data_IF_701097878573
#
_entry.id   IF_701097878573
#
_cell.length_a   1.000
_cell.length_b   1.000
_cell.length_c   1.000
_cell.angle_alpha   90.00
_cell.angle_beta   90.00
_cell.angle_gamma   90.00
#
_symmetry.space_group_name_H-M   'P 1'
#
loop_
_entity.id
_entity.type
_entity.pdbx_description
1 polymer ?
#
# COMPACT_ATOMS: atom_id res chain seq x y z
N UNK A 1 -5.20 -17.73 -2.23
CA UNK A 1 -5.72 -16.81 -1.92
C UNK A 1 -4.52 -15.30 -2.18
N UNK A 2 -4.53 -14.81 -2.66
CA UNK A 2 -4.11 -13.16 -2.15
C UNK A 2 -4.36 -12.67 -1.00
N UNK A 3 -3.66 -12.64 0.29
CA UNK A 3 -5.20 -12.25 1.22
C UNK A 3 -5.31 -10.45 0.88
N UNK A 4 -6.55 -9.91 0.57
CA UNK A 4 -6.55 -8.84 0.15
C UNK A 4 -6.25 -7.07 1.20
N UNK A 5 -6.44 -7.68 2.39
CA UNK A 5 -5.56 -6.80 3.76
C UNK A 5 -4.05 -7.03 4.13
N UNK A 6 -3.37 -7.98 3.06
CA UNK A 6 -2.26 -7.80 3.86
C UNK A 6 -1.43 -7.23 2.56
N UNK A 7 -0.29 -6.54 2.77
CA UNK A 7 0.58 -5.59 2.48
C UNK A 7 1.60 -6.58 1.66
N UNK A 8 1.49 -6.95 0.38
CA UNK A 8 2.38 -7.56 -0.66
C UNK A 8 4.14 -7.61 0.13
N UNK A 9 4.82 -6.47 0.25
CA UNK A 9 6.12 -6.38 0.80
C UNK A 9 6.59 -6.82 2.13
N UNK A 10 5.27 -6.42 2.97
CA UNK A 10 5.35 -6.81 4.41
C UNK A 10 4.68 -7.87 5.40
N UNK A 11 3.53 -8.54 4.19
CA UNK A 11 2.78 -9.63 4.63
C UNK A 11 1.99 -8.50 5.82
N UNK A 12 2.39 -7.53 6.62
CA UNK A 12 1.09 -6.83 7.62
C UNK A 12 -0.27 -6.04 7.05
N UNK A 13 -1.22 -5.45 7.87
CA UNK A 13 -2.20 -5.10 7.38
C UNK A 13 -1.78 -3.95 6.32
N UNK A 14 -2.49 -4.13 5.55
CA UNK A 14 -2.86 -2.83 4.33
C UNK A 14 -3.66 -1.84 4.71
N UNK A 15 -4.30 -1.89 5.18
CA UNK A 15 -5.50 -1.00 6.40
C UNK A 15 -6.32 -0.55 4.89
N UNK A 16 -6.39 -1.50 3.71
CA UNK A 16 -7.71 -1.03 2.64
C UNK A 16 -8.83 -0.59 2.99
N UNK A 17 -9.55 0.29 2.29
CA UNK A 17 -10.19 0.77 3.10
C UNK A 17 -11.49 0.43 2.05
N UNK A 18 -10.93 -0.16 0.73
CA UNK A 18 -12.37 -0.86 0.05
C UNK A 18 -12.73 -2.04 0.74
N UNK A 19 -12.01 -2.93 1.50
CA UNK A 19 -12.15 -4.43 1.93
C UNK A 19 -13.06 -4.31 3.60
N UNK A 20 -12.31 -2.73 3.81
CA UNK A 20 -13.33 -2.41 5.07
C UNK A 20 -14.04 -1.68 4.79
N UNK A 21 -15.17 -1.45 3.97
CA UNK A 21 -16.35 -1.17 3.38
C UNK A 21 -15.90 0.43 3.94
N UNK A 22 -14.96 1.34 3.34
CA UNK A 22 -14.77 2.61 3.86
C UNK A 22 -14.77 3.57 2.59
N UNK A 23 -15.23 4.39 2.33
CA UNK A 23 -15.21 5.48 1.40
C UNK A 23 -14.25 5.95 0.88
N UNK A 24 -13.17 5.86 1.72
CA UNK A 24 -11.87 6.71 1.78
C UNK A 24 -10.62 5.48 1.91
N UNK A 25 -9.60 5.67 1.08
CA UNK A 25 -8.28 4.64 1.91
C UNK A 25 -7.25 5.54 1.96
N UNK A 26 -6.75 5.39 2.22
CA UNK A 26 -5.41 6.03 2.71
C UNK A 26 -4.67 6.16 1.13
N UNK A 27 -4.36 5.10 0.69
CA UNK A 27 -3.62 5.07 -0.65
C UNK A 27 -3.95 5.67 -1.10
N UNK A 28 -5.40 6.60 -1.33
CA UNK A 28 -5.90 6.96 -2.48
C UNK A 28 -5.23 9.15 -1.95
N UNK A 29 -5.06 9.25 -0.90
CA UNK A 29 -4.38 10.78 -0.48
C UNK A 29 -2.98 10.49 -0.51
N UNK A 30 -2.22 9.57 -0.65
CA UNK A 30 -1.15 9.15 -0.57
C UNK A 30 -0.29 9.02 -1.81
N UNK A 31 1.33 9.91 -2.05
CA UNK A 31 1.94 10.23 -3.30
C UNK A 31 3.01 8.45 -3.16
N UNK A 32 2.36 7.71 -3.99
CA UNK A 32 2.92 6.65 -4.23
C UNK A 32 4.10 6.95 -5.52
N UNK A 33 5.31 6.27 -5.27
CA UNK A 33 6.62 6.52 -6.58
C UNK A 33 6.03 5.31 -7.14
N UNK A 34 6.68 6.19 -8.71
CA UNK A 34 6.18 5.29 -10.04
C UNK A 34 6.69 4.11 -9.98
N UNK A 35 8.07 3.62 -9.35
CA UNK A 35 8.72 2.30 -8.97
C UNK A 35 7.79 1.55 -8.25
N UNK A 36 7.69 1.53 -7.38
CA UNK A 36 7.10 1.25 -6.14
C UNK A 36 5.67 0.49 -6.64
N UNK A 37 4.95 1.32 -7.44
CA UNK A 37 3.64 1.23 -8.20
C UNK A 37 4.04 0.25 -9.24
N UNK A 38 4.91 -0.40 -10.08
CA UNK A 38 5.66 -0.81 -11.37
C UNK A 38 5.58 -2.61 -10.50
N UNK A 39 5.93 -2.82 -9.83
CA UNK A 39 6.44 -3.87 -9.17
C UNK A 39 4.94 -4.46 -8.60
N UNK A 40 4.10 -3.54 -8.09
CA UNK A 40 2.69 -3.53 -7.58
C UNK A 40 1.57 -2.73 -7.82
N UNK A 41 0.81 -3.00 -8.69
CA UNK A 41 -0.11 -2.10 -9.93
C UNK A 41 -1.18 -2.27 -9.05
N UNK A 42 -1.70 -3.73 -8.87
CA UNK A 42 -2.98 -3.46 -8.31
C UNK A 42 -2.97 -3.92 -6.61
N UNK A 43 -1.72 -4.05 -6.03
CA UNK A 43 -2.22 -4.18 -4.36
C UNK A 43 -2.04 -3.30 -3.67
N UNK A 44 -2.95 -2.89 -2.60
CA UNK A 44 -2.54 -2.08 -1.63
C UNK A 44 -1.54 -2.48 -0.61
N UNK A 45 -0.31 -1.19 -0.99
CA UNK A 45 0.39 -1.22 0.00
C UNK A 45 0.52 -0.54 1.79
N UNK A 46 1.26 -0.55 2.86
CA UNK A 46 0.60 -0.02 3.68
C UNK A 46 1.56 1.21 3.82
N UNK A 47 0.92 2.27 4.84
CA UNK A 47 1.87 3.39 5.13
C UNK A 47 3.03 3.29 5.47
N UNK A 48 3.58 2.47 6.02
CA UNK A 48 4.64 2.15 6.75
C UNK A 48 5.73 1.38 5.79
N UNK A 49 5.24 0.73 4.71
CA UNK A 49 6.10 0.52 3.82
C UNK A 49 6.56 1.64 2.45
N UNK A 50 5.09 2.25 2.52
CA UNK A 50 6.05 3.75 1.32
C UNK A 50 6.90 4.42 2.12
N UNK A 51 6.43 4.68 3.38
CA UNK A 51 7.58 5.71 4.17
C UNK A 51 8.69 4.56 4.39
N UNK A 52 8.88 3.75 4.59
CA UNK A 52 9.81 3.31 4.33
C UNK A 52 10.85 3.27 2.91
N UNK A 53 10.44 3.28 1.99
CA UNK A 53 10.76 3.49 0.33
C UNK A 53 11.52 4.64 0.52
N UNK A 54 10.52 5.55 1.05
CA UNK A 54 10.89 7.09 0.82
C UNK A 54 12.48 7.39 1.54
N UNK A 55 12.33 6.60 2.90
CA UNK A 55 13.38 6.82 3.51
C UNK A 55 14.75 6.16 3.00
N UNK A 56 14.63 4.66 2.45
CA UNK A 56 15.44 4.83 1.24
C UNK A 56 16.26 5.39 0.49
N UNK A 57 15.23 6.08 -0.31
CA UNK A 57 15.40 6.73 -1.40
C UNK A 57 15.21 8.13 -1.53
N UNK A 58 15.47 9.16 -0.23
CA UNK A 58 15.28 10.11 0.05
C UNK A 58 17.39 10.64 -0.26
#
# INVERSE_FOLDING_TARGET
MADEKACPLCGGNNHCGVVSQKADCWCMTANFPKEMLSENPTSCICEKCLEEYRERNA
#
